data_IF_912861972533
#
_entry.id   IF_912861972533
#
_cell.length_a   1.000
_cell.length_b   1.000
_cell.length_c   1.000
_cell.angle_alpha   90.00
_cell.angle_beta   90.00
_cell.angle_gamma   90.00
#
_symmetry.space_group_name_H-M   'P 1'
#
loop_
_entity.id
_entity.type
_entity.pdbx_description
1 polymer ?
#
# COMPACT_ATOMS: atom_id res chain seq x y z
N UNK A 1 -2.63 9.18 11.43
CA UNK A 1 -2.81 9.88 10.04
C UNK A 1 -2.65 8.57 9.62
N UNK A 2 -1.56 7.48 9.77
CA UNK A 2 -1.23 6.93 8.43
C UNK A 2 -2.80 5.78 8.39
N UNK A 3 -3.28 5.59 9.53
CA UNK A 3 -4.26 4.79 9.53
C UNK A 3 -5.46 5.27 9.03
N UNK A 4 -5.59 6.60 8.79
CA UNK A 4 -6.90 7.60 8.48
C UNK A 4 -6.50 7.28 6.87
N UNK A 5 -5.19 7.38 6.11
CA UNK A 5 -4.66 7.34 4.58
C UNK A 5 -4.99 5.91 4.52
N UNK A 6 -4.84 4.63 5.21
CA UNK A 6 -4.55 3.28 5.09
C UNK A 6 -6.48 3.25 4.60
N UNK A 7 -7.12 3.67 5.40
CA UNK A 7 -9.15 3.34 5.38
C UNK A 7 -9.17 4.16 4.38
N UNK A 8 -8.59 5.70 3.74
CA UNK A 8 -9.37 5.88 2.38
C UNK A 8 -8.61 5.25 1.44
N UNK A 9 -7.30 4.63 0.87
CA UNK A 9 -7.10 4.14 0.48
C UNK A 9 -7.86 2.79 0.12
N UNK A 10 -8.21 2.14 1.32
CA UNK A 10 -9.02 0.94 1.45
C UNK A 10 -10.19 1.06 0.73
N UNK A 11 -11.00 2.28 1.23
CA UNK A 11 -12.50 2.87 0.84
C UNK A 11 -11.77 2.88 -0.78
N UNK A 12 -11.33 3.02 -1.36
CA UNK A 12 -10.91 3.75 -3.08
C UNK A 12 -11.03 2.14 -3.48
N UNK A 13 -10.06 1.20 -2.90
CA UNK A 13 -9.81 0.01 -3.66
C UNK A 13 -11.01 -1.09 -3.44
N UNK A 14 -11.91 -0.52 -2.57
CA UNK A 14 -13.33 -1.40 -1.98
C UNK A 14 -14.41 -1.41 -3.48
N UNK A 15 -14.16 -0.21 -4.10
CA UNK A 15 -14.79 -0.04 -4.96
C UNK A 15 -15.17 -0.74 -6.40
N UNK A 16 -15.95 -1.83 -6.77
CA UNK A 16 -15.58 -2.48 -8.19
C UNK A 16 -15.46 -1.65 -8.92
N UNK A 17 -14.53 -1.66 -9.71
CA UNK A 17 -13.93 -0.74 -10.89
C UNK A 17 -15.15 -0.38 -12.20
N UNK A 18 -15.75 -1.51 -12.73
CA UNK A 18 -16.89 -1.78 -13.23
C UNK A 18 -18.32 -0.48 -13.14
N UNK A 19 -18.53 0.05 -11.86
CA UNK A 19 -19.36 0.66 -11.21
C UNK A 19 -18.98 2.07 -11.27
N UNK A 20 -17.69 2.43 -11.57
CA UNK A 20 -17.06 3.42 -11.75
C UNK A 20 -17.25 3.81 -12.93
N UNK A 21 -18.59 4.40 -13.42
CA UNK A 21 -19.01 4.58 -14.49
C UNK A 21 -19.74 5.96 -15.01
N UNK A 22 -20.11 6.39 -16.18
CA UNK A 22 -21.22 7.30 -16.45
C UNK A 22 -22.71 7.21 -16.42
N UNK A 23 -22.81 5.48 -15.65
CA UNK A 23 -24.25 5.00 -15.44
C UNK A 23 -24.84 5.77 -13.84
N UNK A 24 -23.57 5.95 -13.05
CA UNK A 24 -23.49 6.14 -11.63
C UNK A 24 -22.71 7.25 -11.40
N UNK A 25 -23.20 8.69 -12.34
CA UNK A 25 -22.43 9.43 -11.55
C UNK A 25 -22.57 9.92 -10.72
N UNK A 26 -23.21 9.62 -9.60
CA UNK A 26 -22.93 10.13 -7.93
C UNK A 26 -22.00 9.13 -6.97
N UNK A 27 -21.54 7.98 -7.65
CA UNK A 27 -20.39 7.09 -6.88
C UNK A 27 -19.67 7.42 -7.72
N UNK A 28 -19.56 7.97 -9.08
CA UNK A 28 -17.90 7.80 -9.80
C UNK A 28 -17.39 9.75 -9.41
N UNK A 29 -18.43 10.48 -8.88
CA UNK A 29 -17.90 12.20 -8.13
C UNK A 29 -17.95 11.81 -6.98
N UNK A 30 -18.37 11.29 -6.12
CA UNK A 30 -17.79 10.67 -4.74
C UNK A 30 -16.37 9.98 -4.71
N UNK A 31 -16.42 8.77 -6.02
CA UNK A 31 -15.07 8.25 -5.87
C UNK A 31 -14.10 9.27 -6.26
N UNK A 32 -14.02 9.89 -7.24
CA UNK A 32 -13.40 10.61 -7.31
C UNK A 32 -12.74 11.76 -6.62
N UNK A 33 -13.56 12.34 -5.88
CA UNK A 33 -13.72 13.59 -4.11
C UNK A 33 -12.41 12.73 -3.63
N UNK A 34 -12.80 10.95 -3.16
CA UNK A 34 -12.13 10.28 -2.34
C UNK A 34 -10.67 10.55 -2.75
N UNK A 35 -10.32 9.98 -3.93
CA UNK A 35 -8.98 10.27 -5.23
C UNK A 35 -8.18 11.10 -4.72
N UNK A 36 -9.30 12.63 -5.15
CA UNK A 36 -8.32 13.72 -4.86
C UNK A 36 -8.24 14.09 -3.72
N UNK A 37 -8.65 13.53 -2.10
CA UNK A 37 -8.52 13.54 -0.77
C UNK A 37 -7.47 12.82 -0.69
N UNK A 38 -7.14 11.08 -0.99
CA UNK A 38 -5.90 10.60 -0.91
C UNK A 38 -4.72 11.04 -1.71
N UNK A 39 -4.73 11.86 -2.66
CA UNK A 39 -3.50 12.73 -3.23
C UNK A 39 -2.82 13.62 -2.82
N UNK A 40 -4.21 14.74 -1.91
CA UNK A 40 -3.67 15.44 -0.90
C UNK A 40 -3.18 15.33 -0.05
N UNK A 41 -3.22 13.98 0.75
CA UNK A 41 -2.78 13.53 1.87
C UNK A 41 -1.45 12.84 2.00
N UNK A 42 -1.67 12.22 0.83
CA UNK A 42 0.35 11.91 0.38
C UNK A 42 0.98 12.73 0.17
N UNK A 43 0.72 13.83 -0.63
CA UNK A 43 1.28 15.08 -0.83
C UNK A 43 1.79 15.88 0.74
N UNK A 44 0.77 15.44 1.55
CA UNK A 44 1.11 16.36 2.58
C UNK A 44 1.70 15.67 3.48
N UNK A 45 2.07 14.36 3.36
CA UNK A 45 2.57 13.13 3.98
C UNK A 45 4.36 13.78 3.90
N UNK A 46 4.76 13.53 1.64
CA UNK A 46 5.62 13.89 1.57
C UNK A 46 6.58 15.54 1.86
N UNK A 47 5.55 16.27 1.71
CA UNK A 47 6.45 17.29 2.14
C UNK A 47 6.72 17.67 3.34
N UNK A 48 6.15 16.45 4.64
CA UNK A 48 6.98 16.63 5.51
C UNK A 48 7.65 15.75 5.89
N UNK A 49 8.26 14.60 4.97
CA UNK A 49 9.27 13.42 4.94
C UNK A 49 8.91 12.27 5.26
N UNK A 50 7.61 12.04 5.22
CA UNK A 50 7.10 11.30 5.60
C UNK A 50 6.45 10.46 4.26
N UNK A 51 7.62 8.95 3.76
CA UNK A 51 7.51 8.30 2.66
C UNK A 51 6.59 6.66 2.81
N UNK A 52 5.48 6.31 1.94
CA UNK A 52 4.98 5.24 1.92
C UNK A 52 6.35 4.41 1.53
N UNK A 53 6.26 3.10 1.95
CA UNK A 53 6.65 1.63 1.77
C UNK A 53 5.85 0.94 1.33
N UNK A 54 6.21 0.26 -0.47
CA UNK A 54 5.40 -0.72 -0.83
C UNK A 54 6.61 -2.05 -1.39
N UNK A 55 6.97 -2.47 -0.78
CA UNK A 55 8.08 -3.15 -1.56
C UNK A 55 7.84 -4.39 -2.46
N UNK A 56 6.55 -4.29 -3.05
CA UNK A 56 6.27 -5.97 -3.31
C UNK A 56 6.71 -6.22 -5.10
N UNK A 57 7.26 -7.32 -5.58
CA UNK A 57 8.68 -7.92 -5.50
C UNK A 57 9.28 -7.38 -5.87
N UNK A 58 9.94 -6.62 -4.52
CA UNK A 58 11.50 -6.14 -3.78
C UNK A 58 12.20 -7.27 -3.24
N UNK A 59 13.02 -7.14 -2.90
CA UNK A 59 13.77 -8.18 -1.71
C UNK A 59 13.28 -7.76 -0.50
N UNK A 60 13.20 -8.77 0.77
CA UNK A 60 12.97 -8.60 1.59
C UNK A 60 13.93 -8.00 2.23
N UNK A 61 13.64 -6.96 3.05
CA UNK A 61 14.96 -5.98 4.47
C UNK A 61 14.16 -6.02 5.63
N UNK A 62 15.06 -6.78 6.30
CA UNK A 62 14.35 -6.79 8.05
C UNK A 62 14.27 -5.46 8.58
N UNK A 63 15.00 -4.55 8.30
CA UNK A 63 15.32 -3.07 9.00
C UNK A 63 13.62 -2.23 8.09
N UNK A 64 13.01 -2.71 6.95
CA UNK A 64 12.05 -1.71 6.95
C UNK A 64 10.61 -2.25 6.29
N UNK A 65 10.93 -3.91 6.64
CA UNK A 65 9.89 -5.15 6.49
C UNK A 65 9.34 -5.87 7.35
N UNK A 66 8.32 -6.44 8.22
CA UNK A 66 7.90 -7.13 8.85
C UNK A 66 7.03 -8.68 8.04
N UNK A 67 8.07 -9.50 8.21
CA UNK A 67 7.68 -10.78 7.38
C UNK A 67 6.16 -11.44 8.37
N UNK A 68 4.94 -11.58 8.07
CA UNK A 68 3.77 -11.94 8.67
C UNK A 68 3.71 -13.33 7.98
N UNK A 69 4.22 -13.95 6.97
CA UNK A 69 4.06 -14.96 6.51
C UNK A 69 5.27 -15.81 5.54
N UNK A 70 5.58 -16.71 5.20
CA UNK A 70 6.21 -16.87 4.28
C UNK A 70 5.69 -18.52 3.33
N UNK A 71 5.44 -18.61 2.13
CA UNK A 71 4.73 -18.90 1.00
C UNK A 71 5.59 -19.40 -0.40
N UNK A 72 5.76 -21.33 -0.37
CA UNK A 72 6.46 -21.40 -1.86
C UNK A 72 5.24 -20.34 -2.95
N UNK A 73 6.57 -19.82 -3.94
CA UNK A 73 5.33 -19.13 -5.31
C UNK A 73 6.23 -19.69 -6.22
N UNK A 74 5.74 -20.24 -6.99
CA UNK A 74 5.95 -21.00 -8.37
C UNK A 74 6.50 -19.48 -8.86
N UNK A 75 7.52 -19.47 -10.00
CA UNK A 75 8.20 -18.44 -10.88
C UNK A 75 8.57 -16.91 -10.21
N UNK A 76 8.40 -17.06 -8.84
CA UNK A 76 9.05 -15.92 -7.78
C UNK A 76 10.43 -16.39 -7.24
N UNK A 77 11.57 -15.11 -7.16
CA UNK A 77 12.67 -15.70 -6.42
C UNK A 77 12.07 -15.59 -4.86
N UNK A 78 12.75 -16.67 -4.01
CA UNK A 78 13.50 -16.85 -2.36
C UNK A 78 13.86 -15.58 -2.49
N UNK A 79 13.07 -15.39 -0.76
CA UNK A 79 13.53 -13.89 0.01
C UNK A 79 13.18 -13.02 -0.94
N UNK A 80 12.31 -12.88 -2.06
CA UNK A 80 11.14 -11.22 -2.50
C UNK A 80 10.18 -11.37 -1.84
N UNK A 81 9.55 -10.60 -1.68
CA UNK A 81 8.14 -9.71 -1.36
C UNK A 81 7.12 -10.32 -1.94
N UNK A 82 6.17 -11.31 -1.51
CA UNK A 82 5.29 -11.91 -2.38
C UNK A 82 4.81 -11.26 -2.99
N UNK A 83 4.35 -10.62 -1.50
CA UNK A 83 2.72 -9.48 -1.14
C UNK A 83 2.59 -8.43 -0.32
N UNK A 84 2.45 -7.68 -0.43
CA UNK A 84 2.36 -6.61 0.74
C UNK A 84 0.85 -6.38 1.58
N UNK A 85 1.06 -7.11 2.79
CA UNK A 85 -0.22 -7.04 3.42
C UNK A 85 -0.65 -5.62 4.00
N UNK A 86 0.10 -5.13 4.58
CA UNK A 86 0.00 -3.53 5.16
C UNK A 86 1.32 -2.67 4.48
N UNK A 87 1.09 -1.43 3.99
CA UNK A 87 1.95 -0.79 3.25
C UNK A 87 2.48 0.10 4.68
N UNK A 88 4.51 0.20 4.77
CA UNK A 88 5.15 0.78 5.86
C UNK A 88 5.39 2.40 5.18
N UNK A 89 5.37 2.87 6.09
CA UNK A 89 6.31 4.32 6.29
C UNK A 89 7.73 4.83 6.86
N UNK A 90 8.24 5.71 5.70
CA UNK A 90 9.83 6.14 6.93
C UNK A 90 9.32 7.50 7.01
N UNK A 91 10.23 8.10 8.32
CA UNK A 91 9.66 9.83 8.46
C UNK A 91 11.18 9.88 8.47
N UNK A 92 11.48 11.18 7.75
CA UNK A 92 13.26 11.71 7.22
C UNK A 92 13.91 10.15 7.48
N UNK A 93 13.71 9.07 6.48
CA UNK A 93 14.90 8.26 6.22
C UNK A 93 14.79 6.71 7.25
N UNK A 94 14.08 7.32 8.58
CA UNK A 94 13.91 6.24 9.14
C UNK A 94 12.58 5.40 9.30
N UNK A 95 12.63 4.03 9.12
CA UNK A 95 11.46 3.53 9.39
C UNK A 95 10.27 3.64 10.65
N UNK A 96 9.21 4.32 10.70
CA UNK A 96 8.11 4.93 11.25
C UNK A 96 7.46 3.93 11.49
N UNK A 97 6.71 2.94 10.37
CA UNK A 97 6.02 1.64 10.07
C UNK A 97 6.48 0.79 9.23
N UNK A 98 6.54 -0.63 10.06
CA UNK A 98 7.32 -1.23 8.59
C UNK A 98 6.28 -2.18 7.75
N UNK A 99 7.00 -2.20 6.12
CA UNK A 99 5.31 -2.53 5.36
C UNK A 99 5.48 -4.55 6.01
N UNK A 100 3.92 -4.58 5.94
CA UNK A 100 3.63 -5.81 6.46
C UNK A 100 4.08 -6.58 5.45
N UNK A 101 4.88 -7.79 5.25
CA UNK A 101 4.52 -8.52 4.03
C UNK A 101 4.76 -10.04 4.36
N UNK A 102 4.24 -10.46 2.63
CA UNK A 102 4.62 -12.26 2.92
C UNK A 102 5.76 -12.20 1.85
N UNK A 103 6.50 -13.10 2.19
CA UNK A 103 7.98 -13.67 1.69
C UNK A 103 7.81 -14.80 1.11
N UNK A 104 8.37 -14.64 -0.22
CA UNK A 104 8.70 -15.80 -0.92
C UNK A 104 9.78 -16.73 -0.15
N UNK A 105 9.32 -18.02 -0.02
CA UNK A 105 10.17 -19.03 0.35
C UNK A 105 10.68 -19.86 -0.39
N UNK A 106 11.98 -20.97 -0.51
CA UNK A 106 12.47 -21.51 -1.50
C UNK A 106 11.56 -22.99 -1.31
N UNK A 107 11.17 -23.37 -2.43
CA UNK A 107 10.23 -24.46 -2.60
C UNK A 107 10.60 -25.79 -2.03
#
# INVERSE_FOLDING_TARGET
LLEVADILEKATESVPKTEISTANPHLKNLYDGLVMTEVQIQKVFQKHGLVKLNPDGQKFDPYEHEAVFHAPIEGKEPGTVAVVTKVGYKLHGRTLRPALVGVVKAP
#
